data_IF_683441400104
#
_entry.id   IF_683441400104
#
_cell.length_a   1.000
_cell.length_b   1.000
_cell.length_c   1.000
_cell.angle_alpha   90.00
_cell.angle_beta   90.00
_cell.angle_gamma   90.00
#
_symmetry.space_group_name_H-M   'P 1'
#
loop_
_entity.id
_entity.type
_entity.pdbx_description
1 polymer ?
#
# COMPACT_ATOMS: atom_id res chain seq x y z
N UNK A 1 11.78 2.81 -9.22
CA UNK A 1 10.96 2.34 -8.72
C UNK A 1 11.22 3.09 -6.95
N UNK A 2 10.09 3.86 -6.08
CA UNK A 2 10.06 4.40 -4.71
C UNK A 2 9.56 3.82 -4.22
N UNK A 3 9.73 2.71 -3.13
CA UNK A 3 9.12 2.00 -2.35
C UNK A 3 8.49 3.31 -1.00
N UNK A 4 7.26 2.63 -0.19
CA UNK A 4 6.80 3.37 0.90
C UNK A 4 7.23 4.88 1.13
N UNK A 5 6.56 5.70 0.29
CA UNK A 5 7.16 6.88 0.04
C UNK A 5 6.34 7.39 1.09
N UNK A 6 7.04 8.42 2.17
CA UNK A 6 6.32 8.85 3.42
C UNK A 6 6.50 10.60 2.96
N UNK A 7 4.90 11.07 3.03
CA UNK A 7 5.21 12.61 2.51
C UNK A 7 5.59 13.52 4.24
N UNK A 8 6.09 13.26 5.18
CA UNK A 8 6.65 13.48 5.94
C UNK A 8 7.60 13.86 6.46
N UNK A 9 7.64 15.11 7.16
CA UNK A 9 8.96 15.54 7.61
C UNK A 9 9.75 16.92 6.31
N UNK A 10 11.10 17.10 7.05
CA UNK A 10 11.49 17.90 6.05
C UNK A 10 12.50 17.11 5.05
N UNK A 11 12.00 15.83 4.67
CA UNK A 11 12.37 15.06 4.09
C UNK A 11 13.22 15.97 2.58
N UNK A 12 14.07 15.60 2.07
CA UNK A 12 14.58 16.24 0.29
C UNK A 12 13.66 15.24 -0.09
N UNK A 13 12.85 14.33 0.04
CA UNK A 13 12.61 13.12 -0.81
C UNK A 13 11.21 13.75 -1.47
N UNK A 14 10.17 14.34 -1.14
CA UNK A 14 9.15 14.48 -1.98
C UNK A 14 9.72 16.36 -2.76
N UNK A 15 10.25 17.13 -2.36
CA UNK A 15 10.83 17.90 -2.92
C UNK A 15 11.65 17.38 -4.32
N UNK A 16 12.50 16.89 -4.27
CA UNK A 16 13.37 16.09 -5.58
C UNK A 16 12.47 15.22 -6.05
N UNK A 17 11.64 14.67 -5.86
CA UNK A 17 10.20 14.26 -6.70
C UNK A 17 9.33 15.11 -7.13
N UNK A 18 9.32 16.20 -6.63
CA UNK A 18 8.67 17.28 -7.40
C UNK A 18 9.19 17.87 -8.55
N UNK A 19 10.52 18.31 -8.35
CA UNK A 19 11.34 18.78 -9.14
C UNK A 19 11.59 17.76 -10.65
N UNK A 20 11.69 16.81 -10.44
CA UNK A 20 11.37 15.44 -11.52
C UNK A 20 10.66 15.61 -12.34
N UNK A 21 9.70 15.26 -11.45
CA UNK A 21 8.16 15.77 -12.59
C UNK A 21 7.84 17.07 -13.04
N UNK A 22 8.37 18.04 -12.49
CA UNK A 22 8.30 19.49 -12.96
C UNK A 22 9.25 19.89 -14.27
N UNK A 23 9.73 18.87 -14.81
CA UNK A 23 10.47 19.15 -16.11
C UNK A 23 11.65 20.43 -15.54
N UNK A 24 12.08 20.44 -14.44
CA UNK A 24 13.27 21.11 -14.32
C UNK A 24 14.85 20.72 -14.55
N UNK A 25 15.47 21.09 -14.31
CA UNK A 25 17.21 20.95 -15.13
C UNK A 25 17.18 19.66 -14.73
N UNK A 26 16.50 18.27 -14.09
CA UNK A 26 16.80 17.88 -13.82
C UNK A 26 15.61 16.60 -14.03
N UNK A 27 14.91 17.32 -15.41
CA UNK A 27 14.19 16.52 -15.85
C UNK A 27 13.74 14.74 -16.48
N UNK A 28 12.88 14.60 -16.08
CA UNK A 28 13.00 12.57 -16.23
C UNK A 28 13.15 12.60 -17.40
N UNK A 29 14.21 11.90 -18.18
CA UNK A 29 14.46 11.02 -19.64
C UNK A 29 12.92 10.55 -19.90
N UNK A 30 13.08 10.94 -21.38
CA UNK A 30 11.52 10.65 -22.01
C UNK A 30 11.63 8.90 -21.67
N UNK A 31 12.26 8.28 -21.59
CA UNK A 31 12.64 6.84 -21.38
C UNK A 31 12.70 6.18 -20.39
N UNK A 32 12.45 7.16 -19.10
CA UNK A 32 12.33 6.52 -17.62
C UNK A 32 10.87 6.46 -17.45
N UNK A 33 10.27 5.96 -16.82
CA UNK A 33 8.81 5.70 -15.81
C UNK A 33 9.19 5.42 -14.25
N UNK A 34 8.03 6.72 -13.67
CA UNK A 34 8.45 6.52 -12.55
C UNK A 34 7.55 5.85 -11.32
N UNK A 35 7.63 4.81 -10.84
CA UNK A 35 6.62 4.23 -10.17
C UNK A 35 6.90 4.54 -8.70
N UNK A 36 5.64 4.86 -7.69
CA UNK A 36 6.23 5.02 -6.72
C UNK A 36 4.84 4.40 -6.15
N UNK A 37 5.20 3.86 -4.69
CA UNK A 37 4.26 3.43 -3.71
C UNK A 37 4.33 4.03 -2.10
N UNK A 38 2.79 3.87 -1.53
CA UNK A 38 2.80 5.08 -0.62
C UNK A 38 1.91 3.79 0.41
N UNK A 39 1.93 3.89 1.69
CA UNK A 39 1.18 2.93 2.43
C UNK A 39 -0.09 4.10 3.39
N UNK A 40 -0.16 5.27 2.57
CA UNK A 40 -1.03 6.00 3.20
C UNK A 40 -2.14 6.37 2.13
N UNK A 41 -3.65 5.96 2.90
CA UNK A 41 -4.73 6.08 2.56
C UNK A 41 -5.01 7.31 1.70
N UNK A 42 -4.76 8.19 2.93
CA UNK A 42 -5.07 9.05 2.60
C UNK A 42 -4.35 10.73 2.22
N UNK A 43 -4.16 11.05 0.82
CA UNK A 43 -3.41 12.23 0.86
C UNK A 43 -4.41 13.13 1.35
N UNK A 44 -5.50 13.12 1.86
CA UNK A 44 -6.64 13.82 2.48
C UNK A 44 -7.46 13.65 3.23
N UNK A 45 -6.65 13.34 4.07
CA UNK A 45 -7.85 13.21 5.73
C UNK A 45 -7.41 14.19 6.35
N UNK A 46 -8.13 15.56 6.67
CA UNK A 46 -8.31 15.89 7.51
C UNK A 46 -8.39 15.13 9.09
N UNK A 47 -7.07 15.58 9.54
CA UNK A 47 -7.98 15.71 11.05
C UNK A 47 -8.71 16.99 11.82
N UNK A 48 -9.57 16.95 12.13
CA UNK A 48 -10.42 17.95 12.59
C UNK A 48 -10.23 18.73 14.37
N UNK A 49 -9.14 18.21 14.20
CA UNK A 49 -8.77 18.12 16.27
C UNK A 49 -7.73 19.11 16.83
N UNK A 50 -7.16 19.51 15.95
CA UNK A 50 -5.85 20.76 15.98
C UNK A 50 -6.12 22.23 15.68
N UNK A 51 -6.85 23.33 16.18
CA UNK A 51 -6.42 24.69 15.59
C UNK A 51 -5.75 25.19 15.10
N UNK A 52 -4.38 25.30 16.25
CA UNK A 52 -3.35 25.51 15.97
C UNK A 52 -2.13 24.89 15.48
N UNK A 53 -2.28 23.70 14.92
CA UNK A 53 -1.56 22.93 13.38
C UNK A 53 -2.33 23.65 11.89
N UNK A 54 -2.89 24.37 12.15
CA UNK A 54 -4.20 24.53 10.85
C UNK A 54 -3.05 25.09 9.54
N UNK A 55 -2.05 26.09 9.79
CA UNK A 55 -1.79 27.33 8.46
C UNK A 55 -0.53 25.65 7.99
N UNK A 56 0.10 25.29 8.73
CA UNK A 56 1.24 24.26 8.07
C UNK A 56 0.43 22.80 7.73
N UNK A 57 -0.59 22.32 8.46
CA UNK A 57 -0.88 21.09 7.80
C UNK A 57 -1.56 21.13 6.38
N UNK A 58 -2.15 23.00 6.38
CA UNK A 58 -2.57 23.16 4.86
C UNK A 58 -1.78 23.16 4.08
N UNK A 59 -0.48 24.13 4.04
CA UNK A 59 0.67 23.86 2.94
C UNK A 59 1.01 22.46 2.82
N UNK A 60 1.03 21.85 3.63
CA UNK A 60 1.79 20.51 3.61
C UNK A 60 0.94 19.41 2.83
N UNK A 61 -0.83 19.57 3.28
CA UNK A 61 -1.90 19.27 2.47
C UNK A 61 -1.75 19.35 0.68
N UNK A 62 -1.59 20.95 0.72
CA UNK A 62 -1.87 21.48 -0.85
C UNK A 62 -0.04 21.24 -1.40
N UNK A 63 0.48 21.02 -0.83
CA UNK A 63 2.09 20.55 -1.33
C UNK A 63 1.93 18.75 -1.75
N UNK A 64 0.88 18.56 -1.28
CA UNK A 64 0.98 16.55 -1.33
C UNK A 64 0.23 16.49 -2.65
N UNK A 65 -1.53 16.70 -2.42
CA UNK A 65 -2.28 17.32 -3.48
C UNK A 65 -1.52 17.66 -5.11
N UNK A 66 -0.50 18.25 -4.80
CA UNK A 66 -0.03 19.04 -6.09
C UNK A 66 1.18 18.12 -6.56
N UNK A 67 1.30 17.55 -5.85
CA UNK A 67 2.66 16.41 -6.31
C UNK A 67 1.72 15.19 -6.91
N UNK A 68 0.62 14.79 -5.84
CA UNK A 68 -0.35 13.92 -6.42
C UNK A 68 -0.91 13.94 -7.83
N UNK A 69 -1.14 15.15 -8.12
CA UNK A 69 -1.88 15.64 -9.53
C UNK A 69 -0.72 15.36 -10.96
N UNK A 70 0.61 14.96 -10.01
CA UNK A 70 1.75 14.91 -11.58
C UNK A 70 1.26 13.51 -11.79
N UNK A 71 1.32 12.58 -11.21
CA UNK A 71 1.10 11.24 -11.56
C UNK A 71 -0.10 10.52 -12.57
N UNK A 72 0.20 10.52 -13.55
CA UNK A 72 -0.92 10.00 -14.84
C UNK A 72 -1.94 9.15 -14.71
N UNK A 73 -1.29 8.04 -13.40
CA UNK A 73 -2.30 6.88 -13.06
C UNK A 73 -1.71 6.64 -11.84
N UNK A 74 -3.14 6.86 -11.32
CA UNK A 74 -2.66 6.67 -9.89
C UNK A 74 -3.93 5.59 -9.20
N UNK A 75 -3.37 4.13 -8.71
CA UNK A 75 -4.00 3.01 -8.23
C UNK A 75 -4.38 2.78 -6.87
N UNK A 76 -5.19 2.86 -5.88
CA UNK A 76 -5.75 2.56 -4.55
C UNK A 76 -5.96 1.02 -4.96
N UNK A 77 -5.08 0.36 -3.82
CA UNK A 77 -5.12 -0.90 -3.40
C UNK A 77 -6.26 -1.02 -1.74
N UNK A 78 -7.55 -1.25 -2.08
CA UNK A 78 -7.86 -1.40 -0.54
C UNK A 78 -7.63 -3.08 0.02
N UNK A 79 -8.14 -3.17 1.53
CA UNK A 79 -7.99 -3.76 2.49
C UNK A 79 -8.90 -4.98 1.27
N UNK A 80 -8.91 -6.33 0.83
CA UNK A 80 -9.83 -7.07 0.33
C UNK A 80 -11.10 -7.26 1.24
N UNK A 81 -12.33 -7.61 0.86
CA UNK A 81 -13.69 -7.86 1.78
C UNK A 81 -13.18 -9.27 2.04
N UNK A 82 -14.41 -10.38 2.68
CA UNK A 82 -14.18 -11.80 3.08
C UNK A 82 -14.14 -12.54 1.82
N UNK A 83 -15.12 -11.99 0.79
CA UNK A 83 -15.21 -13.14 -0.54
C UNK A 83 -13.74 -13.22 -0.95
N UNK A 84 -12.96 -11.64 -1.41
CA UNK A 84 -11.75 -11.41 -1.99
C UNK A 84 -10.58 -12.13 -0.97
N UNK A 85 -11.15 -11.90 0.09
CA UNK A 85 -9.77 -12.76 0.87
C UNK A 85 -10.02 -14.55 0.63
N UNK A 86 -10.93 -14.81 0.88
CA UNK A 86 -10.94 -16.33 0.77
C UNK A 86 -11.03 -16.94 -0.70
N UNK A 87 -11.09 -15.89 -1.91
CA UNK A 87 -10.94 -16.22 -3.06
C UNK A 87 -9.32 -16.07 -3.48
N UNK A 88 -8.53 -15.01 -2.61
CA UNK A 88 -6.95 -15.28 -2.61
C UNK A 88 -6.39 -16.80 -1.73
N UNK A 89 -7.29 -16.90 -0.61
CA UNK A 89 -7.08 -18.28 -0.08
C UNK A 89 -6.93 -19.29 -0.85
N UNK A 90 -8.36 -19.69 -1.47
CA UNK A 90 -8.84 -20.75 -2.41
C UNK A 90 -7.40 -20.68 -3.67
N UNK A 91 -7.50 -19.71 -4.05
CA UNK A 91 -6.00 -19.73 -5.16
C UNK A 91 -4.87 -19.76 -4.77
N UNK A 92 -4.22 -19.66 -3.63
CA UNK A 92 -2.83 -20.40 -2.93
C UNK A 92 -3.58 -21.62 -2.60
N UNK A 93 -4.26 -22.45 -2.10
CA UNK A 93 -4.19 -23.66 -1.67
C UNK A 93 -4.38 -24.47 -2.63
N UNK A 94 -5.23 -24.08 -3.96
CA UNK A 94 -5.05 -24.76 -5.24
C UNK A 94 -3.54 -25.15 -5.69
N UNK A 95 -3.16 -23.81 -6.16
CA UNK A 95 -1.65 -23.85 -6.38
C UNK A 95 -0.88 -24.60 -6.08
N UNK A 96 -0.67 -25.07 -4.24
CA UNK A 96 -0.02 -25.48 -3.76
C UNK A 96 -0.73 -27.35 -3.50
N UNK A 97 -1.44 -26.86 -3.90
CA UNK A 97 -2.46 -28.67 -3.42
C UNK A 97 -2.60 -28.28 -2.23
N UNK A 98 -3.02 -27.70 -1.12
CA UNK A 98 -3.08 -27.40 0.36
C UNK A 98 -4.66 -27.44 0.93
N UNK A 99 -4.82 -28.56 1.86
CA UNK A 99 -6.05 -28.37 2.28
C UNK A 99 -6.28 -27.49 3.10
N UNK A 100 -8.24 -26.86 2.69
CA UNK A 100 -7.71 -25.84 4.00
C UNK A 100 -9.52 -25.49 4.06
N UNK A 101 -9.74 -24.44 5.36
CA UNK A 101 -11.72 -24.52 5.52
C UNK A 101 -11.77 -23.18 5.78
N UNK A 102 -12.93 -22.55 5.34
CA UNK A 102 -13.11 -20.88 5.53
C UNK A 102 -12.74 -20.55 6.92
N UNK A 103 -13.99 -20.85 7.67
CA UNK A 103 -13.19 -20.80 9.25
C UNK A 103 -11.99 -20.54 10.11
N UNK A 104 -11.41 -21.42 9.50
CA UNK A 104 -9.76 -21.68 9.56
C UNK A 104 -8.98 -20.73 9.24
N UNK A 105 -9.39 -19.99 8.27
CA UNK A 105 -8.87 -19.27 7.15
C UNK A 105 -8.75 -17.62 7.83
N UNK A 106 -10.26 -17.58 8.34
CA UNK A 106 -10.99 -16.37 8.44
C UNK A 106 -10.67 -16.41 10.05
N UNK A 107 -10.01 -16.91 11.01
CA UNK A 107 -9.73 -17.06 12.42
C UNK A 107 -8.23 -17.16 12.41
N UNK A 108 -7.99 -17.34 11.18
CA UNK A 108 -6.25 -16.89 11.22
C UNK A 108 -5.78 -15.21 10.94
N UNK A 109 -6.61 -14.95 9.81
CA UNK A 109 -6.91 -13.13 9.60
C UNK A 109 -7.23 -12.44 10.86
N UNK A 110 -8.40 -13.12 11.54
CA UNK A 110 -8.68 -12.42 12.55
C UNK A 110 -7.18 -12.01 13.40
N UNK A 111 -6.79 -13.20 14.03
CA UNK A 111 -4.85 -12.97 14.61
C UNK A 111 -4.18 -12.27 14.26
N UNK A 112 -3.93 -12.02 12.28
CA UNK A 112 -3.11 -11.42 12.58
C UNK A 112 -3.38 -9.83 11.78
N UNK A 113 -4.63 -9.64 12.50
CA UNK A 113 -5.31 -7.88 12.42
C UNK A 113 -5.75 -8.03 11.64
N UNK A 114 -6.27 -8.44 10.77
CA UNK A 114 -7.14 -8.42 9.21
C UNK A 114 -6.81 -9.36 8.10
N UNK A 115 -7.50 -8.63 7.31
CA UNK A 115 -7.46 -9.39 5.56
C UNK A 115 -6.85 -9.12 4.85
N UNK A 116 -5.74 -9.52 4.32
CA UNK A 116 -5.06 -8.79 3.06
C UNK A 116 -4.38 -10.15 2.46
N UNK A 117 -3.81 -9.60 1.47
CA UNK A 117 -3.28 -11.23 0.41
C UNK A 117 -1.84 -11.63 1.41
N UNK A 118 -1.30 -10.26 1.93
CA UNK A 118 -0.14 -10.83 2.88
C UNK A 118 -0.44 -12.29 3.69
N UNK A 119 -1.75 -11.73 4.29
CA UNK A 119 -1.85 -13.14 5.39
C UNK A 119 -2.60 -13.87 4.64
N UNK A 120 -3.47 -13.96 3.37
CA UNK A 120 -3.77 -15.17 2.78
C UNK A 120 -2.57 -15.89 2.35
N UNK A 121 -1.24 -15.22 1.78
CA UNK A 121 -0.21 -15.93 1.40
C UNK A 121 0.43 -16.32 2.91
N UNK A 122 0.37 -16.10 4.28
CA UNK A 122 0.88 -16.24 5.45
C UNK A 122 0.17 -17.36 6.07
N UNK A 123 -1.14 -17.52 5.40
CA UNK A 123 -2.31 -19.27 5.80
C UNK A 123 -1.73 -20.12 5.38
N UNK A 124 -1.60 -19.80 3.70
CA UNK A 124 -0.99 -21.04 3.12
C UNK A 124 0.47 -21.60 3.35
N UNK A 125 1.27 -20.37 3.84
CA UNK A 125 2.64 -21.13 4.58
C UNK A 125 2.16 -21.85 5.70
N UNK A 126 1.34 -21.48 6.35
CA UNK A 126 0.90 -21.97 8.08
C UNK A 126 0.36 -23.48 7.36
N UNK A 127 -0.58 -24.02 6.42
CA UNK A 127 -0.56 -24.58 6.00
C UNK A 127 -0.05 -25.75 5.39
N UNK A 128 0.78 -25.28 4.99
CA UNK A 128 2.42 -25.98 4.24
C UNK A 128 2.83 -26.91 5.20
N UNK A 129 3.20 -25.76 6.20
CA UNK A 129 4.10 -26.09 7.72
C UNK A 129 3.44 -27.17 8.55
N UNK A 130 2.09 -27.34 8.71
CA UNK A 130 1.20 -28.28 9.55
C UNK A 130 1.32 -29.70 8.50
N UNK A 131 1.42 -29.62 7.39
CA UNK A 131 1.30 -31.05 6.36
C UNK A 131 3.57 -31.13 6.04
N UNK A 132 4.09 -30.16 7.29
CA UNK A 132 5.84 -31.02 6.85
C UNK A 132 6.31 -30.34 5.98
N UNK A 133 5.57 -29.54 4.86
CA UNK A 133 5.63 -28.94 3.58
C UNK A 133 6.63 -27.64 3.57
N UNK A 134 7.73 -27.18 2.59
CA UNK A 134 7.54 -25.84 2.30
C UNK A 134 7.59 -25.13 1.37
N UNK A 135 6.75 -23.86 1.12
CA UNK A 135 6.27 -23.28 0.00
C UNK A 135 7.45 -23.14 -0.82
#
# INVERSE_FOLDING_TARGET
FIDDMAFEGDDAGPRRLRSMLEGGSEARPANVRLYVTSNRRNIVERRQDDEDAAVNARDVADDRLALADRFGLKLGFQYPDQPAFLEMVAAYAAHFGLDWEEADALAFAHQRGGRSGRVAWHYAVELAGREGRSL
#
